data_IF_562641892872
#
_entry.id   IF_562641892872
#
_cell.length_a   1.000
_cell.length_b   1.000
_cell.length_c   1.000
_cell.angle_alpha   90.00
_cell.angle_beta   90.00
_cell.angle_gamma   90.00
#
_symmetry.space_group_name_H-M   'P 1'
#
loop_
_entity.id
_entity.type
_entity.pdbx_description
1 polymer ?
#
# COMPACT_ATOMS: atom_id res chain seq x y z
N UNK A 1 24.24 -75.09 16.87
CA UNK A 1 22.97 -74.22 17.64
C UNK A 1 23.59 -72.97 17.60
N UNK A 2 22.93 -71.77 17.50
CA UNK A 2 22.84 -70.44 17.55
C UNK A 2 21.52 -70.33 17.89
N UNK A 3 21.05 -69.86 18.89
CA UNK A 3 19.62 -69.55 19.47
C UNK A 3 19.61 -67.78 18.99
N UNK A 4 18.90 -67.31 18.03
CA UNK A 4 18.68 -65.77 18.01
C UNK A 4 17.26 -65.27 18.47
N UNK A 5 17.56 -64.47 19.89
CA UNK A 5 16.31 -63.79 20.94
C UNK A 5 15.93 -62.92 19.58
N UNK A 6 14.82 -63.09 19.36
CA UNK A 6 14.08 -61.97 18.65
C UNK A 6 13.37 -61.20 20.26
N UNK A 7 13.55 -60.06 20.28
CA UNK A 7 13.22 -58.85 21.51
C UNK A 7 12.35 -58.21 20.33
N UNK A 8 11.06 -58.42 20.84
CA UNK A 8 9.93 -57.53 20.18
C UNK A 8 9.33 -56.43 21.14
N UNK A 9 9.80 -55.35 20.36
CA UNK A 9 9.88 -54.05 21.66
C UNK A 9 8.35 -53.35 20.85
N UNK A 10 7.26 -53.90 22.26
CA UNK A 10 5.78 -53.25 21.95
C UNK A 10 6.06 -51.70 22.20
N UNK A 11 6.14 -50.87 21.33
CA UNK A 11 6.05 -48.95 21.59
C UNK A 11 4.41 -48.96 21.53
N UNK A 12 4.15 -49.11 22.53
CA UNK A 12 2.20 -48.46 22.50
C UNK A 12 2.67 -46.64 22.17
N UNK A 13 2.81 -46.13 20.88
CA UNK A 13 2.54 -44.61 20.79
C UNK A 13 1.28 -45.02 21.09
N UNK A 14 1.31 -43.43 22.44
CA UNK A 14 -0.23 -42.64 22.54
C UNK A 14 -0.74 -41.88 21.16
N UNK A 15 -1.42 -42.19 20.33
CA UNK A 15 -1.80 -41.50 19.05
C UNK A 15 -2.82 -40.74 20.06
N UNK A 16 -3.17 -39.86 21.23
CA UNK A 16 -4.00 -39.35 21.22
C UNK A 16 -4.03 -38.24 19.75
N UNK A 17 -5.03 -38.33 19.06
CA UNK A 17 -4.77 -37.50 17.55
C UNK A 17 -5.69 -36.14 18.51
N UNK A 18 -4.95 -35.07 17.98
CA UNK A 18 -5.16 -33.64 18.04
C UNK A 18 -6.42 -33.27 18.18
N UNK A 19 -7.63 -33.01 18.95
CA UNK A 19 -9.25 -32.83 18.67
C UNK A 19 -8.94 -31.67 17.79
N UNK A 20 -10.01 -31.29 17.04
CA UNK A 20 -10.20 -30.23 15.89
C UNK A 20 -11.06 -29.32 16.44
N UNK A 21 -12.33 -28.60 16.14
CA UNK A 21 -12.95 -27.77 16.80
C UNK A 21 -14.68 -28.73 17.32
N UNK A 22 -14.82 -28.22 18.58
CA UNK A 22 -15.64 -28.64 19.11
C UNK A 22 -15.36 -30.24 19.69
N UNK A 23 -14.35 -30.57 19.86
CA UNK A 23 -13.91 -31.91 20.37
C UNK A 23 -13.70 -31.46 22.07
N UNK A 24 -13.84 -32.58 22.59
CA UNK A 24 -14.09 -32.48 24.29
C UNK A 24 -12.26 -32.78 24.54
N UNK A 25 -12.09 -31.44 25.26
CA UNK A 25 -10.80 -31.53 25.85
C UNK A 25 -10.42 -31.88 27.48
N UNK A 26 -9.29 -31.64 28.01
CA UNK A 26 -9.39 -31.18 29.72
C UNK A 26 -8.45 -30.05 29.54
N UNK A 27 -7.43 -30.08 28.33
CA UNK A 27 -5.95 -29.24 28.33
C UNK A 27 -5.93 -28.86 27.19
N UNK A 28 -5.28 -27.40 27.37
CA UNK A 28 -5.16 -26.74 25.73
C UNK A 28 -3.84 -27.43 24.44
N UNK A 29 -3.43 -28.16 25.01
CA UNK A 29 -2.66 -29.17 24.19
C UNK A 29 -3.01 -30.39 23.78
N UNK A 30 -4.36 -30.31 24.29
CA UNK A 30 -5.58 -31.72 23.49
C UNK A 30 -5.97 -31.40 22.32
N UNK A 31 -6.03 -30.06 22.36
CA UNK A 31 -6.08 -29.07 20.92
C UNK A 31 -5.57 -28.91 20.16
N UNK A 32 -5.75 -29.08 18.66
CA UNK A 32 -4.70 -29.19 17.53
C UNK A 32 -4.29 -26.89 17.55
N UNK A 33 -3.47 -27.07 17.07
CA UNK A 33 -3.46 -25.42 17.14
C UNK A 33 -3.90 -24.67 15.81
N UNK A 34 -4.61 -23.56 16.29
CA UNK A 34 -4.57 -22.79 17.26
C UNK A 34 -5.33 -22.62 18.37
N UNK A 35 -6.45 -23.92 18.55
CA UNK A 35 -7.16 -24.03 19.18
C UNK A 35 -6.71 -23.72 20.32
N UNK A 36 -7.61 -23.92 21.68
CA UNK A 36 -7.95 -23.48 23.22
C UNK A 36 -9.19 -24.43 23.84
N UNK A 37 -8.54 -24.77 25.30
CA UNK A 37 -9.72 -25.64 25.82
C UNK A 37 -10.27 -24.96 26.63
N UNK A 38 -11.72 -24.76 26.49
CA UNK A 38 -12.66 -23.30 26.98
C UNK A 38 -14.33 -24.60 27.46
N UNK A 39 -14.46 -24.54 28.77
CA UNK A 39 -15.63 -25.27 29.68
C UNK A 39 -15.04 -27.13 28.33
N UNK A 40 -14.36 -27.47 28.16
CA UNK A 40 -13.94 -28.75 27.95
C UNK A 40 -14.11 -29.13 26.35
N UNK A 41 -14.49 -27.90 25.58
CA UNK A 41 -14.52 -27.78 24.09
C UNK A 41 -13.24 -27.34 23.58
N UNK A 42 -12.82 -27.96 22.28
CA UNK A 42 -11.49 -27.30 21.55
C UNK A 42 -12.42 -26.38 20.65
N UNK A 43 -11.82 -24.96 21.47
CA UNK A 43 -12.61 -23.89 20.38
C UNK A 43 -11.44 -22.98 19.72
N UNK A 44 -11.60 -22.07 18.93
CA UNK A 44 -10.55 -20.91 17.97
C UNK A 44 -10.07 -19.88 18.96
N UNK A 45 -8.99 -19.59 19.20
CA UNK A 45 -8.53 -18.02 19.53
C UNK A 45 -8.55 -17.43 18.35
N UNK A 46 -8.91 -16.21 19.01
CA UNK A 46 -9.04 -14.64 17.84
C UNK A 46 -8.11 -13.27 18.97
N UNK A 47 -7.69 -12.86 17.70
CA UNK A 47 -6.67 -11.08 18.17
C UNK A 47 -7.68 -10.70 17.63
N UNK A 48 -8.04 -10.40 16.31
CA UNK A 48 -9.02 -9.84 15.44
C UNK A 48 -9.97 -10.32 14.94
N UNK A 49 -11.17 -9.49 14.17
CA UNK A 49 -12.43 -10.27 13.94
C UNK A 49 -12.46 -11.08 13.00
N UNK A 50 -11.22 -10.44 12.24
CA UNK A 50 -10.83 -11.68 10.53
C UNK A 50 -10.27 -12.80 11.17
N UNK A 51 -9.81 -13.59 12.23
CA UNK A 51 -9.29 -14.80 12.85
C UNK A 51 -10.56 -15.28 12.58
N UNK A 52 -11.80 -15.23 12.94
CA UNK A 52 -12.72 -15.85 13.36
C UNK A 52 -13.16 -16.22 11.81
N UNK A 53 -14.09 -17.77 11.77
CA UNK A 53 -14.97 -17.98 10.82
C UNK A 53 -15.68 -16.94 10.61
N UNK A 54 -16.40 -17.11 9.58
CA UNK A 54 -17.89 -16.29 8.62
C UNK A 54 -18.62 -16.36 9.64
N UNK A 55 -18.82 -15.03 9.95
CA UNK A 55 -19.94 -14.14 10.78
C UNK A 55 -20.10 -14.49 12.32
N UNK A 56 -18.76 -14.86 12.94
CA UNK A 56 -18.27 -14.29 13.97
C UNK A 56 -17.42 -13.39 14.29
N UNK A 57 -17.59 -12.81 15.61
CA UNK A 57 -16.58 -11.49 15.80
C UNK A 57 -15.88 -12.19 17.11
N UNK A 58 -14.73 -11.82 17.43
CA UNK A 58 -13.88 -11.75 18.29
C UNK A 58 -14.09 -10.88 19.57
N UNK A 59 -14.54 -11.77 20.60
CA UNK A 59 -15.01 -10.65 22.07
C UNK A 59 -14.28 -11.73 22.78
N UNK A 60 -13.25 -10.92 23.55
CA UNK A 60 -12.51 -11.78 24.64
C UNK A 60 -11.14 -12.49 24.12
N UNK A 61 -11.16 -12.77 23.32
CA UNK A 61 -10.05 -13.69 22.36
C UNK A 61 -10.68 -14.81 22.20
N UNK A 62 -12.46 -14.74 21.99
CA UNK A 62 -12.95 -15.93 21.84
C UNK A 62 -13.79 -15.73 20.46
N UNK A 63 -13.88 -16.32 19.48
CA UNK A 63 -14.84 -16.11 18.19
C UNK A 63 -16.18 -16.48 18.71
N UNK A 64 -17.14 -15.35 18.94
CA UNK A 64 -18.76 -15.93 19.53
C UNK A 64 -19.47 -15.59 17.95
N UNK A 65 -20.45 -16.06 17.74
CA UNK A 65 -22.03 -15.89 16.90
C UNK A 65 -22.55 -14.41 17.53
N UNK A 66 -22.08 -12.84 16.54
CA UNK A 66 -22.97 -12.48 17.24
C UNK A 66 -24.31 -12.32 17.76
N UNK A 67 -25.06 -11.31 18.68
CA UNK A 67 -26.09 -11.29 18.84
C UNK A 67 -27.28 -11.22 17.92
N UNK A 68 -28.18 -12.01 17.49
CA UNK A 68 -29.43 -11.56 16.72
C UNK A 68 -30.31 -10.26 16.81
N UNK A 69 -29.67 -9.37 15.56
CA UNK A 69 -29.87 -8.27 15.25
C UNK A 69 -29.02 -7.20 15.24
N UNK A 70 -27.28 -7.57 15.12
CA UNK A 70 -26.22 -6.78 14.74
C UNK A 70 -25.88 -7.37 13.58
N UNK A 71 -25.71 -6.72 13.00
CA UNK A 71 -25.19 -6.82 11.60
C UNK A 71 -23.17 -6.81 11.53
N UNK A 72 -22.86 -8.03 11.40
CA UNK A 72 -21.30 -8.40 11.95
C UNK A 72 -20.85 -7.79 10.44
N UNK A 73 -19.98 -7.15 10.63
CA UNK A 73 -19.05 -6.62 9.59
C UNK A 73 -17.50 -7.00 10.18
N UNK A 74 -16.63 -6.95 8.81
CA UNK A 74 -15.10 -6.97 8.63
C UNK A 74 -14.69 -5.73 8.62
N UNK A 75 -15.36 -4.99 7.34
CA UNK A 75 -14.79 -3.64 6.82
C UNK A 75 -16.51 -3.08 6.72
N UNK A 76 -15.81 -1.29 6.55
CA UNK A 76 -16.95 -0.67 6.06
C UNK A 76 -18.11 -0.47 5.09
N UNK A 77 -17.31 -1.42 4.26
CA UNK A 77 -18.21 -1.85 3.18
C UNK A 77 -19.18 -3.02 3.12
N UNK A 78 -18.80 -3.71 4.23
CA UNK A 78 -20.08 -4.65 4.74
C UNK A 78 -21.41 -4.32 5.09
N UNK A 79 -21.36 -2.91 5.97
CA UNK A 79 -22.34 -2.80 6.67
C UNK A 79 -23.72 -1.67 5.56
N UNK A 80 -24.55 -1.37 5.76
CA UNK A 80 -25.31 -1.02 4.72
C UNK A 80 -25.21 0.58 5.19
N UNK A 81 -26.14 1.31 3.63
CA UNK A 81 -25.83 2.74 3.18
C UNK A 81 -25.63 3.50 4.47
N UNK A 82 -24.85 4.24 4.96
CA UNK A 82 -24.88 5.27 6.37
C UNK A 82 -24.36 4.51 7.70
N UNK A 83 -23.76 3.47 7.86
CA UNK A 83 -23.33 2.35 8.61
C UNK A 83 -21.57 2.95 8.85
N UNK A 84 -20.89 2.08 10.17
CA UNK A 84 -19.71 2.37 9.75
C UNK A 84 -19.09 1.29 10.42
N UNK A 85 -18.54 0.38 10.26
CA UNK A 85 -17.79 -0.60 10.90
C UNK A 85 -17.10 -0.28 11.95
N UNK A 86 -18.40 -0.57 13.65
CA UNK A 86 -16.83 -0.50 14.47
C UNK A 86 -16.83 -1.63 15.21
N UNK A 87 -15.88 -1.87 15.44
CA UNK A 87 -15.73 -3.16 17.20
C UNK A 87 -16.27 -4.84 16.28
N UNK A 88 -16.41 -4.78 14.99
CA UNK A 88 -17.08 -5.69 14.00
C UNK A 88 -18.45 -5.97 13.88
N UNK A 89 -18.80 -4.42 14.46
CA UNK A 89 -20.44 -4.18 13.93
C UNK A 89 -20.85 -2.91 13.79
N UNK A 90 -21.86 -3.50 12.80
CA UNK A 90 -21.94 -2.06 11.95
C UNK A 90 -22.65 -1.04 12.63
N UNK A 91 -22.42 0.05 13.22
CA UNK A 91 -23.50 1.24 13.77
C UNK A 91 -23.70 1.95 12.59
N UNK A 92 -24.71 2.80 13.19
CA UNK A 92 -25.35 3.61 12.61
C UNK A 92 -24.62 5.14 12.63
N UNK A 93 -24.30 5.65 11.47
CA UNK A 93 -23.89 7.31 11.74
C UNK A 93 -25.21 8.14 12.33
N UNK A 94 -25.07 8.08 13.66
CA UNK A 94 -25.59 8.94 14.20
C UNK A 94 -25.11 10.43 13.95
N UNK A 95 -25.37 11.01 12.89
CA UNK A 95 -25.19 12.40 12.71
C UNK A 95 -26.38 13.31 13.61
N UNK A 96 -25.23 13.40 15.01
CA UNK A 96 -26.20 14.81 16.24
C UNK A 96 -26.45 15.34 15.12
N UNK A 97 -27.53 15.49 14.36
CA UNK A 97 -27.64 17.14 13.62
C UNK A 97 -28.41 17.82 15.31
N UNK A 98 -27.19 18.47 15.88
CA UNK A 98 -27.48 19.78 16.32
C UNK A 98 -28.44 20.95 15.83
N UNK A 99 -29.51 20.87 15.61
CA UNK A 99 -30.33 21.78 15.19
C UNK A 99 -30.14 22.73 15.45
N UNK A 100 -29.14 23.45 14.95
CA UNK A 100 -29.22 24.92 14.47
C UNK A 100 -30.36 25.79 14.04
N UNK A 101 -31.61 25.76 14.47
CA UNK A 101 -32.25 26.12 14.23
C UNK A 101 -32.43 27.56 13.28
N UNK A 102 -32.63 27.38 11.99
CA UNK A 102 -33.14 28.64 11.33
C UNK A 102 -34.80 28.60 10.75
N UNK A 103 -35.72 29.31 11.56
CA UNK A 103 -36.97 29.62 10.65
C UNK A 103 -36.95 30.51 9.66
N UNK A 104 -37.15 29.91 8.45
CA UNK A 104 -37.46 30.51 7.25
C UNK A 104 -38.84 30.00 6.73
N UNK A 105 -39.66 30.96 7.16
CA UNK A 105 -40.79 32.11 7.30
C UNK A 105 -41.20 32.35 6.05
N UNK A 106 -41.61 31.39 4.60
CA UNK A 106 -41.48 32.03 3.30
C UNK A 106 -42.89 30.48 2.61
N UNK A 107 -44.12 31.69 3.04
CA UNK A 107 -45.24 31.16 2.23
C UNK A 107 -45.22 30.63 0.72
N UNK A 108 -45.17 29.67 0.13
CA UNK A 108 -45.26 29.05 -1.18
C UNK A 108 -46.35 28.02 -1.22
N UNK A 109 -47.44 28.70 -2.05
CA UNK A 109 -48.62 27.61 -2.42
C UNK A 109 -48.86 26.71 -3.17
N UNK A 110 -49.20 25.84 -2.16
CA UNK A 110 -48.91 24.48 -3.07
C UNK A 110 -49.44 24.61 -4.69
N UNK A 111 -49.10 23.97 -5.66
CA UNK A 111 -49.63 23.69 -7.03
C UNK A 111 -50.65 22.98 -7.02
N UNK A 112 -52.01 22.68 -7.50
CA UNK A 112 -53.16 21.37 -7.51
C UNK A 112 -52.49 20.71 -8.68
N UNK A 113 -52.43 19.49 -8.15
CA UNK A 113 -52.48 18.01 -9.21
C UNK A 113 -53.39 17.61 -10.18
N UNK A 114 -52.78 18.82 -11.27
CA UNK A 114 -53.83 18.14 -12.58
C UNK A 114 -53.51 16.91 -13.23
N UNK A 115 -54.43 16.03 -13.85
CA UNK A 115 -53.81 15.13 -14.73
C UNK A 115 -54.21 15.35 -15.89
N UNK A 116 -53.16 15.68 -17.01
CA UNK A 116 -52.78 16.05 -17.77
C UNK A 116 -50.96 15.28 -17.87
N UNK A 117 -50.94 14.50 -18.97
CA UNK A 117 -49.37 14.19 -18.72
C UNK A 117 -48.71 14.87 -20.16
N UNK A 118 -47.56 14.92 -19.51
CA UNK A 118 -46.41 15.45 -20.38
C UNK A 118 -45.52 16.23 -19.66
N UNK A 119 -44.56 15.54 -18.98
CA UNK A 119 -43.17 15.70 -18.31
C UNK A 119 -41.97 15.31 -19.61
N UNK A 120 -41.43 16.50 -20.13
CA UNK A 120 -40.20 16.73 -20.44
C UNK A 120 -39.43 15.88 -19.60
N UNK A 121 -38.43 15.35 -20.10
CA UNK A 121 -36.54 14.71 -19.69
C UNK A 121 -36.13 15.56 -18.80
N UNK A 122 -36.23 15.22 -17.66
CA UNK A 122 -35.61 16.14 -16.22
C UNK A 122 -34.04 16.00 -16.99
N UNK A 123 -33.22 16.98 -17.52
CA UNK A 123 -31.95 17.12 -17.65
C UNK A 123 -31.25 17.11 -16.45
N UNK A 124 -31.66 16.70 -15.19
CA UNK A 124 -31.19 15.92 -13.81
C UNK A 124 -30.29 14.88 -14.31
N UNK A 125 -29.25 15.15 -14.57
CA UNK A 125 -28.24 14.09 -14.54
C UNK A 125 -28.06 13.69 -13.37
N UNK A 126 -28.25 12.12 -13.24
CA UNK A 126 -27.63 11.51 -12.63
C UNK A 126 -26.05 11.71 -11.97
N UNK A 127 -25.86 13.05 -11.10
CA UNK A 127 -24.54 13.17 -10.76
C UNK A 127 -23.85 12.09 -10.02
N UNK A 128 -23.46 11.06 -10.75
CA UNK A 128 -22.16 10.04 -10.17
C UNK A 128 -21.96 10.63 -9.08
N UNK A 129 -22.03 10.04 -8.04
CA UNK A 129 -21.42 9.96 -6.98
C UNK A 129 -19.38 9.95 -6.41
N UNK A 130 -19.24 10.87 -7.49
CA UNK A 130 -17.72 11.12 -7.90
C UNK A 130 -17.35 12.09 -6.54
N UNK A 131 -17.07 11.20 -5.29
CA UNK A 131 -17.14 12.02 -4.18
C UNK A 131 -15.31 11.86 -4.10
N UNK A 132 -14.71 13.32 -4.65
CA UNK A 132 -13.47 13.30 -4.71
C UNK A 132 -12.65 13.25 -3.33
N UNK A 133 -11.29 12.42 -2.90
CA UNK A 133 -11.28 12.07 -1.74
C UNK A 133 -10.79 13.61 -1.30
N UNK A 134 -10.74 13.76 0.34
CA UNK A 134 -10.20 14.71 1.12
C UNK A 134 -8.97 15.33 0.23
N UNK A 135 -8.17 16.53 0.17
CA UNK A 135 -7.21 17.11 -0.68
C UNK A 135 -7.02 17.17 -1.87
N UNK A 136 -8.50 16.36 -2.73
CA UNK A 136 -8.69 16.34 -4.51
C UNK A 136 -8.64 17.87 -4.94
N UNK A 137 -8.67 18.03 -5.95
CA UNK A 137 -8.53 19.78 -6.92
C UNK A 137 -10.08 19.20 -7.16
N UNK A 138 -10.82 20.22 -7.14
CA UNK A 138 -12.53 20.44 -7.72
C UNK A 138 -12.99 21.69 -7.89
N UNK A 139 -13.97 21.70 -8.52
CA UNK A 139 -14.48 23.01 -9.35
C UNK A 139 -15.79 23.30 -8.61
N UNK A 140 -16.46 22.60 -7.84
CA UNK A 140 -17.86 22.35 -7.34
C UNK A 140 -17.59 21.70 -5.56
N UNK A 141 -18.26 21.98 -4.46
CA UNK A 141 -18.52 21.37 -3.50
C UNK A 141 -19.20 19.69 -4.19
N UNK A 142 -20.20 19.61 -5.20
CA UNK A 142 -20.92 18.89 -5.66
C UNK A 142 -20.00 17.53 -5.70
N UNK A 143 -18.90 17.63 -6.32
CA UNK A 143 -17.16 16.81 -6.80
C UNK A 143 -16.42 16.44 -5.51
N UNK A 144 -16.99 16.70 -4.46
CA UNK A 144 -16.02 15.98 -2.91
C UNK A 144 -17.01 15.42 -2.48
N UNK A 145 -16.77 14.14 -1.53
CA UNK A 145 -17.19 13.22 -1.00
C UNK A 145 -18.08 13.74 0.23
N UNK A 146 -16.96 15.02 0.77
CA UNK A 146 -17.48 16.03 1.82
C UNK A 146 -18.47 16.50 1.46
N UNK A 147 -18.87 17.12 0.51
CA UNK A 147 -19.54 17.84 -0.38
C UNK A 147 -18.80 19.70 -0.09
N UNK A 148 -17.87 19.76 -0.13
CA UNK A 148 -17.05 20.47 0.67
C UNK A 148 -15.85 21.19 -0.16
N UNK A 149 -16.03 22.16 -1.25
CA UNK A 149 -14.81 22.80 -1.99
C UNK A 149 -14.30 24.12 -1.83
N UNK A 150 -13.05 23.84 -1.03
CA UNK A 150 -12.80 24.99 -0.32
C UNK A 150 -10.90 25.52 -1.24
N UNK A 151 -11.60 27.24 -1.98
CA UNK A 151 -10.95 27.81 -2.45
C UNK A 151 -10.67 28.99 -2.47
N UNK A 152 -9.48 29.92 -2.64
CA UNK A 152 -9.07 31.42 -2.95
C UNK A 152 -11.10 31.69 -3.52
N UNK A 153 -10.94 33.59 -2.71
CA UNK A 153 -12.22 34.25 -3.37
C UNK A 153 -12.36 34.31 -4.93
N UNK A 154 -12.95 33.55 -5.61
CA UNK A 154 -12.76 33.99 -7.22
C UNK A 154 -12.25 33.02 -8.10
N UNK A 155 -11.35 32.11 -7.48
CA UNK A 155 -11.13 31.15 -8.30
C UNK A 155 -11.80 30.22 -8.87
N UNK A 156 -11.87 29.83 -9.83
CA UNK A 156 -12.32 28.57 -10.43
C UNK A 156 -12.27 27.31 -9.93
N UNK A 157 -11.52 26.65 -9.02
CA UNK A 157 -11.60 25.56 -8.74
C UNK A 157 -11.13 25.88 -6.98
N UNK A 158 -10.54 24.76 -6.33
CA UNK A 158 -10.51 24.42 -4.86
C UNK A 158 -10.04 23.07 -4.72
N UNK A 159 -9.60 23.27 -3.78
CA UNK A 159 -9.48 21.60 -2.88
C UNK A 159 -10.91 21.00 -2.00
N UNK A 160 -10.95 19.76 -1.81
CA UNK A 160 -11.96 18.87 -0.86
C UNK A 160 -11.35 18.87 0.14
N UNK A 161 -12.58 19.60 1.17
CA UNK A 161 -12.26 19.95 2.67
C UNK A 161 -13.29 18.88 3.60
N UNK A 162 -12.85 19.42 4.64
CA UNK A 162 -14.24 18.51 5.87
C UNK A 162 -14.29 19.38 6.88
N UNK A 163 -15.38 19.60 7.40
CA UNK A 163 -15.34 20.32 9.02
C UNK A 163 -14.67 19.31 10.41
N UNK A 164 -14.28 20.45 11.49
CA UNK A 164 -13.05 19.51 12.21
C UNK A 164 -13.69 20.22 13.33
N UNK A 165 -13.54 19.70 14.30
CA UNK A 165 -13.45 20.48 15.63
C UNK A 165 -11.82 20.84 16.23
N UNK A 166 -10.89 19.94 15.99
CA UNK A 166 -9.56 20.07 16.62
C UNK A 166 -8.62 19.84 15.13
N UNK A 167 -7.21 20.59 15.15
CA UNK A 167 -6.22 20.31 14.24
C UNK A 167 -6.08 18.66 14.19
N UNK A 168 -6.29 17.65 14.55
CA UNK A 168 -6.08 16.10 14.65
C UNK A 168 -7.26 15.90 13.84
N UNK A 169 -8.28 16.64 13.40
CA UNK A 169 -9.15 15.55 12.60
C UNK A 169 -8.90 16.19 10.95
N UNK A 170 -7.42 17.12 10.92
CA UNK A 170 -7.14 17.52 9.48
C UNK A 170 -5.79 16.78 9.03
N UNK A 171 -6.08 15.97 7.71
CA UNK A 171 -4.99 15.38 7.18
C UNK A 171 -3.92 16.89 6.86
N UNK A 172 -2.71 16.49 7.56
CA UNK A 172 -1.37 17.71 7.30
C UNK A 172 -1.16 17.87 6.00
N UNK A 173 -1.16 18.81 5.12
CA UNK A 173 -1.09 20.24 5.98
C UNK A 173 -1.94 21.16 6.81
N UNK A 174 -3.30 20.79 6.25
CA UNK A 174 -4.60 21.43 7.16
C UNK A 174 -4.66 21.56 8.19
N UNK A 175 -4.90 22.67 8.83
CA UNK A 175 -5.19 22.60 10.12
C UNK A 175 -6.92 23.06 10.43
N UNK A 176 -7.09 22.91 11.64
CA UNK A 176 -9.04 23.26 11.71
C UNK A 176 -9.00 24.46 12.14
N UNK A 177 -9.57 25.60 10.89
CA UNK A 177 -9.96 26.85 11.21
C UNK A 177 -11.15 27.04 11.04
N UNK A 178 -11.43 28.48 11.62
CA UNK A 178 -12.62 29.25 11.02
C UNK A 178 -12.72 29.96 9.96
N UNK A 179 -13.18 29.36 8.69
CA UNK A 179 -13.65 29.94 7.35
C UNK A 179 -14.85 30.94 7.46
N UNK A 180 -14.24 32.42 7.19
CA UNK A 180 -15.58 33.06 7.48
C UNK A 180 -17.18 32.54 6.40
N UNK A 181 -18.06 32.59 7.36
CA UNK A 181 -19.19 31.41 6.71
C UNK A 181 -19.30 30.21 6.23
N UNK A 182 -18.31 29.43 6.30
CA UNK A 182 -18.34 27.96 5.94
C UNK A 182 -18.06 27.31 7.64
N UNK A 183 -17.70 28.18 8.71
CA UNK A 183 -17.32 27.93 10.14
C UNK A 183 -16.00 27.26 10.06
N UNK A 184 -15.89 25.71 11.02
CA UNK A 184 -14.81 25.24 11.42
C UNK A 184 -14.49 24.05 10.17
N UNK A 185 -12.96 24.46 9.40
CA UNK A 185 -12.98 23.30 8.34
C UNK A 185 -11.46 22.92 8.61
N UNK A 186 -11.15 22.25 7.57
CA UNK A 186 -10.15 21.52 7.60
C UNK A 186 -9.44 22.46 6.28
N UNK A 187 -8.39 23.32 6.56
CA UNK A 187 -7.95 24.92 5.48
C UNK A 187 -6.50 24.84 5.85
N UNK A 188 -5.80 24.50 4.57
CA UNK A 188 -4.44 25.58 4.70
C UNK A 188 -4.91 26.86 4.76
N UNK A 189 -4.27 27.15 6.38
CA UNK A 189 -4.23 28.31 7.16
C UNK A 189 -2.86 29.39 7.05
N UNK A 190 -1.95 28.59 6.89
CA UNK A 190 -0.49 29.01 6.83
C UNK A 190 -0.26 30.03 5.16
N UNK A 191 -0.51 31.23 5.47
CA UNK A 191 -0.02 32.02 4.22
C UNK A 191 1.28 31.52 4.26
N UNK A 192 2.11 31.08 2.96
CA UNK A 192 3.35 30.54 3.14
C UNK A 192 3.47 29.90 1.24
N UNK A 193 4.43 29.99 1.17
CA UNK A 193 4.97 29.24 -0.18
C UNK A 193 4.07 27.33 -0.39
N UNK A 194 4.04 27.42 -1.44
CA UNK A 194 4.12 25.77 -1.87
C UNK A 194 4.71 25.02 -1.85
N UNK A 195 5.02 23.86 -2.06
CA UNK A 195 5.79 22.94 -1.73
C UNK A 195 6.81 23.59 -3.45
N UNK A 196 8.20 23.51 -3.41
CA UNK A 196 8.79 24.10 -4.27
C UNK A 196 8.88 25.56 -4.69
N UNK A 197 8.45 26.50 -3.80
CA UNK A 197 8.06 28.17 -3.36
C UNK A 197 9.57 28.34 -2.63
N UNK A 198 10.50 29.14 -3.01
CA UNK A 198 11.57 29.55 -2.39
C UNK A 198 10.59 30.08 -0.74
N UNK A 199 11.94 29.73 0.27
CA UNK A 199 11.67 30.21 1.34
C UNK A 199 13.36 30.95 1.93
N UNK A 200 13.25 32.07 1.77
CA UNK A 200 14.24 32.99 2.13
C UNK A 200 14.85 32.92 3.73
N UNK A 201 13.23 33.24 4.39
CA UNK A 201 13.30 33.40 5.78
C UNK A 201 13.18 31.94 6.95
N UNK A 202 13.13 30.98 6.42
CA UNK A 202 13.28 29.93 7.09
C UNK A 202 11.49 29.21 6.59
N UNK A 203 11.25 28.28 7.83
CA UNK A 203 10.16 27.78 8.03
C UNK A 203 8.43 28.54 7.67
N UNK A 204 8.71 30.11 8.39
CA UNK A 204 7.71 30.67 8.15
C UNK A 204 7.21 31.18 7.10
N UNK A 205 8.16 30.94 6.08
CA UNK A 205 7.59 31.18 4.76
C UNK A 205 7.04 30.43 3.75
N UNK A 206 6.79 28.79 4.59
CA UNK A 206 6.10 27.88 4.04
C UNK A 206 4.77 27.04 4.57
N UNK A 207 3.88 27.31 3.56
CA UNK A 207 2.25 26.78 4.17
C UNK A 207 2.52 25.48 4.71
N UNK A 208 3.46 24.65 4.30
CA UNK A 208 3.71 23.28 5.53
C UNK A 208 4.19 23.56 6.77
N UNK A 209 5.01 24.70 7.07
CA UNK A 209 5.78 24.90 8.06
C UNK A 209 7.49 23.98 7.81
N UNK A 210 7.59 23.64 6.78
CA UNK A 210 8.87 22.94 6.59
C UNK A 210 9.72 23.77 5.06
N UNK A 211 10.70 24.21 5.12
CA UNK A 211 11.60 24.51 4.56
C UNK A 211 12.99 23.76 4.30
N UNK A 212 13.24 23.46 3.10
CA UNK A 212 14.23 22.48 3.30
C UNK A 212 15.49 23.55 2.75
N UNK A 213 16.44 23.34 3.27
CA UNK A 213 17.86 23.82 3.02
C UNK A 213 18.86 22.71 2.13
N UNK A 214 18.81 23.19 1.09
CA UNK A 214 19.80 22.30 0.06
C UNK A 214 21.61 22.67 -0.11
N UNK A 215 21.52 23.96 0.35
CA UNK A 215 22.66 24.73 0.17
C UNK A 215 22.58 26.09 0.72
N UNK A 216 23.54 26.89 1.35
CA UNK A 216 23.77 27.96 1.70
C UNK A 216 22.77 29.00 0.83
N UNK A 217 22.23 28.92 -0.25
CA UNK A 217 21.58 30.06 -0.99
C UNK A 217 20.68 29.28 -2.19
N UNK A 218 20.55 28.15 -1.73
CA UNK A 218 19.12 27.19 -2.01
C UNK A 218 18.03 26.50 -0.80
N UNK A 219 16.94 27.31 -1.01
CA UNK A 219 16.20 26.89 0.12
C UNK A 219 14.36 26.70 -0.33
N UNK A 220 13.88 26.14 -0.44
CA UNK A 220 12.32 25.61 -1.02
C UNK A 220 11.44 24.47 0.31
N UNK A 221 10.13 24.98 0.26
CA UNK A 221 9.49 24.57 0.68
C UNK A 221 9.10 23.57 0.47
N UNK A 222 8.77 22.68 1.67
CA UNK A 222 8.89 20.97 0.93
C UNK A 222 7.41 20.15 2.14
N UNK A 223 7.08 19.08 1.72
CA UNK A 223 5.79 18.64 2.85
C UNK A 223 6.14 17.18 2.88
N UNK A 224 5.54 16.44 4.37
CA UNK A 224 6.01 15.39 4.46
C UNK A 224 5.06 14.19 3.41
N UNK A 225 5.31 13.20 3.12
CA UNK A 225 5.07 12.36 1.82
C UNK A 225 4.85 11.00 2.03
N UNK A 226 4.75 10.76 3.85
CA UNK A 226 4.13 9.21 3.65
C UNK A 226 3.59 9.53 5.75
N UNK A 227 2.26 8.90 5.67
CA UNK A 227 2.31 7.37 4.78
C UNK A 227 1.81 7.30 3.32
N UNK A 228 0.94 8.30 3.02
CA UNK A 228 0.60 9.77 2.04
C UNK A 228 0.65 10.96 1.82
N UNK A 229 0.76 11.95 1.67
CA UNK A 229 0.52 11.98 0.34
C UNK A 229 1.40 12.26 -0.76
N UNK A 230 1.34 11.80 -2.39
CA UNK A 230 2.09 12.32 -3.65
C UNK A 230 2.48 13.46 -3.27
N UNK A 231 3.68 13.72 -3.49
CA UNK A 231 4.49 15.22 -3.96
C UNK A 231 4.08 15.47 -5.55
N UNK A 232 4.01 17.19 -5.63
CA UNK A 232 3.51 17.93 -6.64
C UNK A 232 4.51 17.32 -7.67
N UNK A 233 4.04 17.65 -8.56
CA UNK A 233 5.02 17.65 -10.06
C UNK A 233 6.27 18.33 -9.84
N UNK A 234 7.41 17.58 -10.20
CA UNK A 234 9.11 18.18 -10.08
C UNK A 234 9.46 17.78 -8.50
N UNK A 235 8.69 17.35 -7.41
CA UNK A 235 8.97 16.98 -6.06
C UNK A 235 9.02 15.28 -6.02
N UNK A 236 9.99 14.56 -5.64
CA UNK A 236 10.17 13.37 -5.27
C UNK A 236 10.11 12.78 -4.03
N UNK A 237 8.99 11.92 -3.49
CA UNK A 237 9.17 11.84 -1.82
C UNK A 237 10.48 11.11 -1.25
N UNK A 238 11.20 11.45 -0.67
CA UNK A 238 12.65 10.94 -0.23
C UNK A 238 13.24 10.77 1.05
N UNK A 239 13.72 9.77 2.08
CA UNK A 239 13.64 10.29 2.87
C UNK A 239 15.04 11.32 3.80
N UNK A 240 14.88 12.61 3.94
CA UNK A 240 15.50 13.17 4.40
C UNK A 240 16.35 13.02 5.91
N UNK A 241 17.28 12.99 6.37
CA UNK A 241 18.09 12.98 7.89
C UNK A 241 17.78 14.09 8.62
N UNK A 242 17.07 13.91 10.03
CA UNK A 242 16.51 14.65 10.82
C UNK A 242 17.58 15.07 11.66
N UNK A 243 19.23 14.44 11.59
CA UNK A 243 20.48 15.57 12.27
C UNK A 243 19.61 14.80 13.79
N UNK A 244 19.44 13.58 13.96
CA UNK A 244 19.08 12.92 15.61
C UNK A 244 19.17 11.27 15.23
N UNK A 245 19.65 10.89 13.97
CA UNK A 245 19.61 9.46 13.47
C UNK A 245 18.45 8.96 12.92
N UNK A 246 17.50 9.43 12.61
CA UNK A 246 16.58 9.14 12.04
C UNK A 246 16.21 9.56 10.79
N UNK A 247 14.94 9.38 10.19
CA UNK A 247 14.72 9.90 8.82
C UNK A 247 13.45 10.37 8.46
N UNK A 248 12.68 11.39 7.95
CA UNK A 248 11.68 11.61 7.58
C UNK A 248 11.54 11.75 6.47
N UNK A 249 10.17 11.35 5.42
CA UNK A 249 10.24 11.63 4.29
C UNK A 249 9.52 12.79 3.47
N UNK A 250 10.35 13.55 3.00
CA UNK A 250 9.87 15.00 2.64
C UNK A 250 9.61 15.10 1.28
N UNK A 251 8.85 16.00 0.78
CA UNK A 251 8.75 16.04 -0.77
C UNK A 251 10.02 17.30 -1.66
N UNK A 252 11.07 16.42 -1.42
CA UNK A 252 12.19 16.85 -2.19
C UNK A 252 12.37 17.26 -3.79
N UNK A 253 12.77 18.24 -3.93
CA UNK A 253 12.93 18.72 -5.73
C UNK A 253 13.89 17.25 -6.14
N UNK A 254 12.85 16.78 -6.68
CA UNK A 254 13.46 15.75 -7.81
C UNK A 254 14.68 16.39 -8.49
N UNK A 255 16.09 15.78 -7.90
CA UNK A 255 17.43 17.10 -8.00
C UNK A 255 17.47 17.15 -9.44
N UNK A 256 17.59 18.46 -10.22
CA UNK A 256 18.04 18.62 -10.96
C UNK A 256 18.77 17.89 -12.77
N UNK A 257 18.56 16.69 -12.04
CA UNK A 257 18.93 15.85 -12.70
C UNK A 257 17.55 15.30 -13.13
N UNK A 258 17.89 14.46 -14.32
CA UNK A 258 17.02 13.48 -15.08
C UNK A 258 16.10 12.50 -14.23
N UNK A 259 14.41 12.50 -14.81
CA UNK A 259 13.60 11.47 -13.62
C UNK A 259 14.19 10.25 -14.29
N UNK A 260 13.20 9.25 -13.32
CA UNK A 260 13.40 7.78 -13.95
C UNK A 260 13.60 7.42 -15.04
N UNK A 261 14.29 6.71 -15.35
CA UNK A 261 14.64 5.84 -16.81
C UNK A 261 15.70 7.21 -17.88
N UNK A 262 15.68 8.55 -16.99
CA UNK A 262 16.45 9.33 -17.73
C UNK A 262 18.08 8.64 -17.63
N UNK A 263 19.13 9.73 -18.95
CA UNK A 263 20.37 9.27 -18.56
C UNK A 263 20.87 10.19 -17.90
N UNK A 264 22.06 9.18 -17.15
CA UNK A 264 22.89 9.78 -15.94
C UNK A 264 24.42 9.62 -16.51
N UNK A 265 25.47 10.15 -15.73
CA UNK A 265 26.76 9.88 -15.83
C UNK A 265 27.10 9.63 -14.18
N UNK A 266 26.46 10.13 -13.21
CA UNK A 266 27.03 10.06 -11.70
C UNK A 266 25.36 10.19 -10.99
N UNK A 267 25.38 9.48 -9.61
CA UNK A 267 24.19 9.61 -9.07
C UNK A 267 23.30 11.08 -8.50
N UNK A 268 24.86 12.19 -8.75
CA UNK A 268 23.75 13.06 -8.54
C UNK A 268 22.61 13.99 -9.87
N UNK A 269 23.17 13.43 -11.02
CA UNK A 269 22.21 13.73 -12.38
C UNK A 269 20.75 12.92 -12.60
N UNK A 270 20.59 12.53 -10.83
CA UNK A 270 19.53 11.72 -10.96
C UNK A 270 18.57 12.18 -10.00
N UNK A 271 17.56 12.90 -10.30
CA UNK A 271 16.40 12.96 -9.09
C UNK A 271 16.07 12.29 -7.87
N UNK A 272 16.72 11.03 -8.03
CA UNK A 272 16.27 9.56 -7.01
C UNK A 272 17.97 9.72 -6.23
N UNK A 273 18.45 10.68 -7.08
CA UNK A 273 20.51 10.44 -6.38
C UNK A 273 20.75 9.07 -6.70
N UNK A 274 20.21 8.05 -7.67
CA UNK A 274 20.81 6.80 -8.37
C UNK A 274 20.81 6.72 -9.64
N UNK A 275 21.82 6.62 -10.10
CA UNK A 275 22.78 6.26 -11.44
C UNK A 275 22.91 4.80 -11.34
N UNK A 276 22.29 4.09 -12.31
CA UNK A 276 22.75 2.60 -12.37
C UNK A 276 23.56 2.34 -13.87
N UNK A 277 24.69 2.52 -14.09
CA UNK A 277 25.33 1.84 -15.71
C UNK A 277 24.78 0.87 -16.37
N UNK A 278 24.19 0.94 -17.69
CA UNK A 278 23.96 -0.35 -18.15
C UNK A 278 24.41 -0.72 -19.26
N UNK A 279 25.07 -1.98 -18.72
CA UNK A 279 25.90 -2.42 -19.37
C UNK A 279 25.98 -2.62 -21.03
N UNK A 280 24.17 -2.79 -21.76
CA UNK A 280 24.40 -2.71 -22.87
C UNK A 280 24.45 -1.56 -23.72
N UNK A 281 24.39 -0.25 -22.90
CA UNK A 281 24.58 0.95 -23.61
C UNK A 281 25.92 1.46 -23.43
N UNK A 282 26.32 1.15 -22.40
CA UNK A 282 27.40 2.22 -21.57
C UNK A 282 27.23 3.42 -21.03
N UNK A 283 25.85 3.59 -20.78
CA UNK A 283 25.29 4.99 -20.21
C UNK A 283 24.62 4.80 -18.98
N UNK A 284 24.19 5.22 -18.11
CA UNK A 284 23.94 5.41 -16.56
C UNK A 284 22.63 5.36 -17.28
N UNK A 285 21.44 4.90 -16.22
CA UNK A 285 20.48 5.13 -16.09
C UNK A 285 19.56 5.91 -14.48
N UNK A 286 18.84 6.78 -14.40
CA UNK A 286 18.26 7.16 -13.28
C UNK A 286 17.14 6.02 -12.71
N UNK A 287 17.62 5.44 -11.36
CA UNK A 287 16.46 4.51 -11.01
C UNK A 287 16.17 4.78 -9.60
N UNK A 288 15.10 4.22 -9.14
CA UNK A 288 14.65 4.06 -7.96
C UNK A 288 15.13 2.45 -7.01
N UNK A 289 14.67 2.66 -5.65
CA UNK A 289 14.85 1.42 -5.20
C UNK A 289 13.65 0.59 -5.41
N UNK A 290 13.51 -0.46 -5.03
CA UNK A 290 12.54 -1.39 -5.20
C UNK A 290 12.53 -2.59 -4.33
N UNK A 291 12.50 -2.28 -3.08
CA UNK A 291 12.06 -3.40 -1.66
C UNK A 291 10.80 -2.87 -1.02
N UNK A 292 10.32 -1.23 -1.03
CA UNK A 292 9.37 -1.58 -0.99
C UNK A 292 8.02 -1.36 -2.01
N UNK A 293 8.46 -0.55 -3.37
CA UNK A 293 7.55 -0.25 -4.42
C UNK A 293 8.34 -0.73 -5.46
N UNK A 294 7.14 -1.74 -6.41
CA UNK A 294 7.62 -2.60 -7.26
C UNK A 294 8.00 -1.70 -8.56
N UNK A 295 9.06 -2.02 -9.46
CA UNK A 295 9.55 -1.11 -10.45
C UNK A 295 8.45 -0.90 -11.32
N UNK A 296 8.65 0.15 -12.31
CA UNK A 296 7.66 0.60 -13.39
C UNK A 296 7.75 -0.07 -14.23
N UNK A 297 6.86 -0.45 -15.71
CA UNK A 297 6.40 -1.45 -16.65
C UNK A 297 7.69 -1.00 -17.34
N UNK A 298 8.36 -2.30 -17.87
CA UNK A 298 9.83 -2.04 -18.58
C UNK A 298 10.82 -1.79 -17.65
N UNK A 299 11.20 -2.48 -15.73
CA UNK A 299 12.00 -2.23 -15.14
C UNK A 299 12.18 -3.70 -14.31
N UNK A 300 12.53 -4.44 -13.79
CA UNK A 300 12.92 -4.87 -13.17
C UNK A 300 13.82 -4.84 -11.88
N UNK A 301 13.46 -5.26 -10.88
CA UNK A 301 14.03 -5.33 -9.64
C UNK A 301 15.20 -5.88 -9.22
N UNK A 302 16.32 -5.48 -8.97
CA UNK A 302 17.82 -6.23 -9.26
C UNK A 302 18.57 -5.87 -7.92
N UNK A 303 19.02 -7.22 -7.47
CA UNK A 303 20.04 -6.55 -6.40
C UNK A 303 21.38 -5.98 -7.21
N UNK A 304 21.82 -5.15 -6.42
CA UNK A 304 23.32 -4.01 -7.11
C UNK A 304 24.29 -4.32 -5.95
N UNK A 305 25.62 -4.57 -6.06
CA UNK A 305 26.54 -4.42 -4.78
C UNK A 305 26.39 -2.80 -4.66
N UNK A 306 26.05 -2.36 -3.57
CA UNK A 306 26.58 -1.10 -3.12
C UNK A 306 28.16 -0.55 -2.88
N UNK A 307 28.82 -0.92 -3.11
CA UNK A 307 30.40 -0.86 -3.41
C UNK A 307 30.43 -1.43 -1.98
N UNK A 308 30.20 -1.16 -0.75
CA UNK A 308 30.42 -1.29 0.24
C UNK A 308 30.41 -2.80 1.39
N UNK A 309 30.07 -3.82 0.55
CA UNK A 309 29.72 -5.18 0.75
C UNK A 309 27.78 -5.26 1.01
N UNK A 310 27.35 -4.07 0.73
CA UNK A 310 25.87 -4.30 0.97
C UNK A 310 25.09 -4.61 -0.37
N UNK A 311 23.72 -5.05 -0.34
CA UNK A 311 23.14 -5.07 -1.73
C UNK A 311 21.82 -4.76 -1.67
N UNK A 312 21.57 -3.50 -2.80
CA UNK A 312 20.87 -2.64 -2.82
C UNK A 312 19.44 -3.74 -4.05
N UNK A 313 18.52 -3.25 -3.48
CA UNK A 313 17.44 -3.44 -4.77
C UNK A 313 16.70 -2.46 -5.29
N UNK A 314 17.42 -2.33 -6.29
CA UNK A 314 17.26 -1.00 -7.15
C UNK A 314 16.43 -1.82 -8.78
N UNK A 315 15.70 -0.55 -9.19
CA UNK A 315 14.68 -0.92 -10.28
C UNK A 315 15.97 -0.45 -12.12
N UNK A 316 16.44 -2.03 -12.69
CA UNK A 316 17.23 -1.26 -13.76
C UNK A 316 15.72 -1.84 -14.97
N UNK A 317 16.50 -0.99 -16.12
CA UNK A 317 15.37 -1.71 -17.11
C UNK A 317 15.78 -3.11 -17.85
N UNK A 318 14.58 -3.33 -17.27
CA UNK A 318 14.03 -4.87 -18.06
C UNK A 318 14.21 -4.93 -19.73
N UNK A 319 15.42 -3.78 -19.93
CA UNK A 319 15.41 -4.42 -21.51
C UNK A 319 15.62 -6.14 -20.98
N UNK A 320 15.34 -6.78 -22.12
CA UNK A 320 15.61 -8.02 -21.75
C UNK A 320 17.30 -8.75 -22.69
N UNK A 321 18.01 -8.35 -21.54
CA UNK A 321 19.65 -8.77 -21.90
C UNK A 321 19.91 -10.38 -21.71
N UNK A 322 18.86 -10.87 -20.59
CA UNK A 322 19.01 -12.48 -21.37
C UNK A 322 17.70 -12.84 -21.65
N UNK A 323 18.22 -13.65 -21.93
CA UNK A 323 17.08 -14.87 -23.10
C UNK A 323 16.13 -15.23 -21.41
N UNK A 324 15.02 -15.45 -22.31
CA UNK A 324 13.83 -16.44 -21.60
C UNK A 324 14.75 -17.98 -21.13
N UNK A 325 14.17 -18.09 -19.92
CA UNK A 325 14.33 -19.82 -20.02
C UNK A 325 14.20 -20.77 -21.14
N UNK A 326 14.92 -21.22 -20.96
CA UNK A 326 15.69 -22.09 -22.10
C UNK A 326 15.85 -21.91 -23.18
N UNK A 327 16.47 -20.00 -23.42
CA UNK A 327 16.87 -19.46 -24.35
C UNK A 327 18.55 -19.49 -24.54
N UNK A 328 19.20 -19.83 -25.59
CA UNK A 328 20.34 -20.29 -25.80
C UNK A 328 21.51 -18.91 -24.92
N UNK A 329 22.70 -19.04 -24.32
CA UNK A 329 23.37 -18.14 -23.89
C UNK A 329 24.61 -18.67 -24.10
N UNK A 330 25.37 -17.52 -23.89
CA UNK A 330 26.72 -17.41 -23.78
C UNK A 330 27.55 -16.98 -22.62
N UNK A 331 26.73 -16.73 -21.64
CA UNK A 331 27.53 -16.33 -20.61
C UNK A 331 26.26 -16.01 -19.43
N UNK A 332 26.19 -16.35 -18.31
CA UNK A 332 25.12 -15.41 -17.14
C UNK A 332 24.39 -14.73 -17.57
N UNK A 333 25.14 -13.29 -17.81
CA UNK A 333 24.94 -12.07 -18.14
C UNK A 333 24.04 -12.12 -19.41
N UNK A 334 23.94 -13.28 -20.38
CA UNK A 334 23.07 -13.40 -21.40
C UNK A 334 21.64 -14.06 -20.53
N UNK A 335 21.51 -14.13 -19.17
CA UNK A 335 19.89 -15.12 -18.78
C UNK A 335 19.47 -14.14 -17.88
N UNK A 336 17.70 -13.95 -18.23
CA UNK A 336 17.25 -13.25 -17.30
C UNK A 336 17.49 -13.49 -15.98
N UNK A 337 17.49 -14.83 -15.19
CA UNK A 337 18.07 -15.25 -13.99
C UNK A 337 19.51 -14.70 -13.59
N UNK A 338 20.48 -14.28 -14.88
CA UNK A 338 21.78 -14.43 -14.70
C UNK A 338 22.59 -15.95 -14.26
N UNK A 339 21.82 -16.99 -15.30
CA UNK A 339 22.18 -18.07 -14.83
C UNK A 339 22.42 -18.73 -16.27
N UNK A 340 23.15 -19.26 -16.73
CA UNK A 340 23.78 -19.71 -17.86
C UNK A 340 24.32 -21.13 -18.26
N UNK A 341 23.29 -22.40 -18.21
CA UNK A 341 24.03 -23.89 -17.68
C UNK A 341 24.64 -24.41 -18.59
N UNK A 342 25.78 -24.92 -19.28
CA UNK A 342 26.31 -25.28 -20.03
C UNK A 342 25.69 -26.93 -20.09
N UNK A 343 24.80 -27.31 -20.90
CA UNK A 343 23.86 -29.25 -21.35
C UNK A 343 24.77 -29.64 -22.35
N UNK A 344 25.55 -30.35 -22.41
CA UNK A 344 26.14 -30.61 -23.68
C UNK A 344 24.88 -31.99 -24.33
N UNK A 345 23.83 -32.16 -23.53
CA UNK A 345 22.75 -33.34 -23.98
C UNK A 345 22.07 -32.17 -25.25
N UNK A 346 21.91 -31.05 -24.57
CA UNK A 346 20.66 -30.31 -25.66
C UNK A 346 21.92 -29.52 -26.67
N UNK A 347 23.15 -29.58 -26.76
CA UNK A 347 23.84 -29.57 -28.26
C UNK A 347 24.13 -27.97 -27.80
N UNK A 348 24.04 -27.15 -26.60
CA UNK A 348 24.31 -26.14 -26.22
C UNK A 348 24.21 -25.24 -24.34
N UNK A 349 24.48 -24.15 -24.10
CA UNK A 349 23.79 -23.04 -22.68
C UNK A 349 22.81 -22.75 -22.79
N UNK A 350 21.76 -23.00 -21.90
CA UNK A 350 20.48 -21.82 -21.67
C UNK A 350 20.61 -21.42 -20.98
N UNK A 351 19.56 -20.23 -20.90
CA UNK A 351 19.33 -19.69 -19.44
C UNK A 351 18.42 -20.81 -18.69
N UNK A 352 18.65 -20.82 -17.50
CA UNK A 352 17.78 -21.68 -16.17
C UNK A 352 17.53 -20.74 -15.03
N UNK A 353 16.98 -21.46 -14.13
CA UNK A 353 16.57 -20.25 -12.86
C UNK A 353 17.13 -21.13 -11.48
N UNK A 354 17.28 -20.74 -10.65
CA UNK A 354 17.50 -21.35 -9.33
C UNK A 354 16.75 -22.31 -8.92
N UNK A 355 16.26 -22.84 -7.93
CA UNK A 355 14.85 -23.73 -7.65
C UNK A 355 15.05 -24.67 -6.25
N UNK A 356 14.45 -24.85 -5.56
CA UNK A 356 14.41 -25.75 -4.19
C UNK A 356 13.87 -27.21 -3.84
N UNK A 357 12.40 -27.17 -5.39
CA UNK A 357 11.63 -28.16 -5.42
C UNK A 357 11.24 -28.01 -7.03
N UNK A 358 10.57 -29.42 -7.79
CA UNK A 358 10.87 -30.13 -9.00
C UNK A 358 9.55 -28.56 -9.61
N UNK A 359 8.57 -28.42 -8.29
CA UNK A 359 7.29 -27.22 -8.49
C UNK A 359 7.90 -26.18 -8.90
N UNK A 360 8.81 -25.42 -8.95
CA UNK A 360 9.46 -23.99 -8.78
C UNK A 360 10.18 -23.66 -10.80
N UNK A 361 10.26 -25.30 -11.14
CA UNK A 361 10.78 -25.61 -13.18
C UNK A 361 9.28 -25.81 -13.10
N UNK A 362 8.35 -25.78 -12.60
CA UNK A 362 7.00 -26.70 -13.93
C UNK A 362 6.68 -25.43 -14.78
N UNK A 363 6.91 -23.98 -14.28
CA UNK A 363 6.64 -22.81 -15.51
C UNK A 363 7.44 -23.56 -16.43
N UNK A 364 8.79 -24.08 -16.80
CA UNK A 364 9.25 -24.09 -17.69
C UNK A 364 9.10 -25.37 -18.53
N UNK A 365 8.66 -25.84 -19.60
CA UNK A 365 8.20 -27.40 -20.06
C UNK A 365 8.94 -28.18 -19.49
N UNK A 366 8.76 -29.37 -18.80
CA UNK A 366 9.71 -30.56 -18.34
C UNK A 366 11.00 -30.31 -17.52
N UNK A 367 11.75 -29.18 -17.32
CA UNK A 367 12.47 -29.30 -16.13
C UNK A 367 12.03 -29.45 -15.06
N UNK A 368 13.24 -30.13 -14.07
CA UNK A 368 12.91 -30.68 -12.93
C UNK A 368 14.49 -29.72 -12.37
N UNK A 369 13.68 -29.62 -10.59
CA UNK A 369 15.30 -28.98 -9.89
C UNK A 369 16.03 -30.12 -9.31
N UNK A 370 17.92 -30.13 -10.46
CA UNK A 370 18.35 -30.70 -10.48
C UNK A 370 19.58 -30.20 -9.63
N UNK A 371 20.07 -31.07 -8.65
CA UNK A 371 21.27 -30.24 -7.69
C UNK A 371 22.70 -30.70 -8.43
N UNK A 372 23.27 -29.30 -8.52
CA UNK A 372 24.37 -29.30 -9.48
C UNK A 372 25.68 -29.68 -8.09
N UNK A 373 27.00 -30.28 -9.26
CA UNK A 373 28.10 -31.04 -8.14
C UNK A 373 28.61 -29.75 -6.99
N UNK A 374 28.19 -29.06 -7.36
CA UNK A 374 28.33 -27.21 -6.50
C UNK A 374 28.36 -27.23 -5.32
N UNK A 375 26.55 -28.16 -5.60
CA UNK A 375 25.66 -27.63 -4.57
C UNK A 375 24.24 -26.93 -4.47
N UNK A 376 24.61 -26.43 -5.59
CA UNK A 376 23.35 -25.50 -6.22
C UNK A 376 22.42 -25.96 -6.79
N UNK A 377 20.95 -25.76 -6.33
CA UNK A 377 20.41 -26.18 -7.07
C UNK A 377 19.56 -25.53 -8.66
N UNK A 378 18.90 -25.38 -9.50
CA UNK A 378 18.71 -25.32 -10.76
C UNK A 378 17.83 -25.66 -11.77
N UNK A 379 17.00 -25.30 -12.45
CA UNK A 379 15.89 -26.18 -13.45
C UNK A 379 16.31 -26.47 -14.81
N UNK A 380 16.84 -27.66 -14.62
CA UNK A 380 17.75 -28.69 -15.47
C UNK A 380 16.42 -29.38 -16.65
N UNK A 381 17.11 -29.77 -17.45
CA UNK A 381 16.11 -31.44 -18.00
C UNK A 381 16.99 -32.56 -17.26
N UNK A 382 16.11 -33.21 -16.59
CA UNK A 382 16.25 -34.20 -16.17
C UNK A 382 17.33 -35.32 -16.52
#
# INVERSE_FOLDING_TARGET
MRAAIAGLLLLAGCTQGLRTVGGECRLNSDCEAPLFCVERECVPQCREDRDCADKQVCRGQLCVEPEPGQNACAATSDCPVNQTCIGGICEALILNTLDAGVELDDGGVAPDAGPDGGVVPDAGVDAGVGGLPYGAVCAAASECASGLCLGPAGATSGRCTKPCAVNADCTYPDTCADVPGAGRLCATTQAGGQPGDPCPNGDADCASGICLQLSSTRSFCTQPCAPLPTCPVGLTCAPVPDGQGGAVTLCVPGGAGEGFGGACARAADCATGLCIGVPSTGQGVCTSTCDQIPCPAGYSCLAVDDGQGGVAQVCAPGGAVGGAYGDTCTGASSCQSGLCLNDARLGGAYCTLPCVRDADCAAINGLVCVRLSSGEQVCALP
#
